data_IF_106446601074
#
_entry.id   IF_106446601074
#
_cell.length_a   1.000
_cell.length_b   1.000
_cell.length_c   1.000
_cell.angle_alpha   90.00
_cell.angle_beta   90.00
_cell.angle_gamma   90.00
#
_symmetry.space_group_name_H-M   'P 1'
#
loop_
_entity.id
_entity.type
_entity.pdbx_description
1 polymer ?
#
# COMPACT_ATOMS: atom_id res chain seq x y z
N UNK A 1 15.85 -25.76 76.79
CA UNK A 1 16.18 -24.74 76.06
C UNK A 1 15.45 -25.75 74.22
N UNK A 2 14.08 -25.64 74.00
CA UNK A 2 13.40 -26.39 72.83
C UNK A 2 13.49 -25.18 72.03
N UNK A 3 14.19 -24.98 70.84
CA UNK A 3 13.69 -23.98 69.55
C UNK A 3 13.15 -24.34 68.87
N UNK A 4 11.54 -24.23 68.77
CA UNK A 4 10.67 -24.15 67.85
C UNK A 4 10.97 -23.27 66.29
N UNK A 5 11.21 -23.79 65.60
CA UNK A 5 11.30 -23.26 64.20
C UNK A 5 10.09 -23.32 63.67
N UNK A 6 9.48 -22.21 63.66
CA UNK A 6 8.11 -21.47 62.63
C UNK A 6 8.61 -21.59 61.52
N UNK A 7 7.93 -22.38 60.41
CA UNK A 7 8.29 -22.34 59.23
C UNK A 7 7.07 -21.97 58.36
N UNK A 8 7.70 -20.31 57.86
CA UNK A 8 6.25 -19.73 57.58
C UNK A 8 6.02 -20.31 55.74
N UNK A 9 5.16 -20.94 55.15
CA UNK A 9 4.62 -21.27 54.25
C UNK A 9 4.09 -20.06 53.40
N UNK A 10 4.89 -19.20 52.20
CA UNK A 10 4.37 -18.65 51.67
C UNK A 10 4.20 -19.16 50.27
N UNK A 11 2.29 -19.00 50.30
CA UNK A 11 1.27 -19.48 49.27
C UNK A 11 1.59 -18.08 47.97
N UNK A 12 2.63 -18.69 46.96
CA UNK A 12 2.55 -17.39 46.09
C UNK A 12 1.12 -18.15 45.42
N UNK A 13 0.26 -17.39 45.32
CA UNK A 13 -0.53 -17.72 43.81
C UNK A 13 -0.01 -17.05 42.50
N UNK A 14 0.30 -18.13 42.04
CA UNK A 14 1.06 -17.52 40.79
C UNK A 14 -0.33 -17.26 39.77
N UNK A 15 -0.86 -16.07 39.19
CA UNK A 15 -1.96 -16.11 38.30
C UNK A 15 -2.07 -17.18 37.62
N UNK A 16 -3.27 -17.80 37.34
CA UNK A 16 -4.06 -18.77 36.27
C UNK A 16 -3.28 -18.01 35.57
N UNK A 17 -3.19 -18.74 34.01
CA UNK A 17 -3.17 -18.12 32.94
C UNK A 17 -4.59 -17.30 32.58
N UNK A 18 -5.17 -16.44 32.36
CA UNK A 18 -7.04 -16.13 32.02
C UNK A 18 -7.44 -16.75 30.81
N UNK A 19 -8.06 -17.81 30.40
CA UNK A 19 -8.53 -18.74 29.36
C UNK A 19 -9.22 -17.83 28.70
N UNK A 20 -9.19 -18.07 26.94
CA UNK A 20 -9.96 -17.34 26.38
C UNK A 20 -11.53 -17.41 26.68
N UNK A 21 -12.39 -16.62 26.64
CA UNK A 21 -13.81 -16.78 26.14
C UNK A 21 -13.72 -17.37 25.45
N UNK A 22 -14.59 -18.88 25.24
CA UNK A 22 -15.13 -19.74 23.95
C UNK A 22 -16.45 -19.30 23.96
N UNK A 23 -16.95 -19.09 22.70
CA UNK A 23 -18.42 -19.11 22.04
C UNK A 23 -18.69 -20.17 21.84
N UNK A 24 -19.44 -21.06 22.81
CA UNK A 24 -19.86 -23.02 22.25
C UNK A 24 -20.82 -22.92 21.11
N UNK A 25 -21.74 -21.88 20.81
CA UNK A 25 -23.22 -21.85 20.44
C UNK A 25 -23.14 -20.26 19.88
N UNK A 26 -24.28 -20.13 18.67
CA UNK A 26 -24.56 -19.01 17.74
C UNK A 26 -24.86 -18.02 19.26
N UNK A 27 -24.37 -16.98 18.72
CA UNK A 27 -24.03 -15.71 20.23
C UNK A 27 -24.59 -14.57 19.70
N UNK A 28 -25.58 -14.24 20.18
CA UNK A 28 -25.60 -12.14 19.70
C UNK A 28 -25.56 -11.28 20.90
N UNK A 29 -24.73 -10.25 20.09
CA UNK A 29 -24.03 -9.32 20.98
C UNK A 29 -24.96 -8.00 20.74
N UNK A 30 -25.42 -7.57 22.24
CA UNK A 30 -25.95 -6.52 22.14
C UNK A 30 -25.52 -5.77 23.13
N UNK A 31 -25.37 -3.98 22.87
CA UNK A 31 -25.55 -3.00 24.08
C UNK A 31 -24.14 -2.96 24.32
N UNK A 32 -23.74 -2.04 25.26
CA UNK A 32 -22.39 -2.15 25.60
C UNK A 32 -21.86 -3.89 26.81
N UNK A 33 -20.63 -3.89 25.92
CA UNK A 33 -20.10 -5.22 26.67
C UNK A 33 -18.57 -5.12 26.69
N UNK A 34 -17.80 -5.56 27.44
CA UNK A 34 -16.48 -5.15 27.77
C UNK A 34 -15.26 -7.07 27.96
N UNK A 35 -14.68 -6.72 27.40
CA UNK A 35 -13.51 -7.98 28.08
C UNK A 35 -12.21 -7.49 28.03
N UNK A 36 -11.86 -8.53 29.58
CA UNK A 36 -10.68 -8.28 29.95
C UNK A 36 -9.60 -9.53 29.18
N UNK A 37 -10.54 -10.64 28.88
CA UNK A 37 -9.87 -11.94 28.06
C UNK A 37 -10.39 -12.08 26.64
N UNK A 38 -9.21 -12.32 26.10
CA UNK A 38 -9.53 -12.95 25.07
C UNK A 38 -10.68 -13.55 24.74
N UNK A 39 -11.40 -13.23 23.43
CA UNK A 39 -12.89 -14.33 22.72
C UNK A 39 -12.36 -15.04 21.41
N UNK A 40 -12.49 -16.23 21.81
CA UNK A 40 -12.31 -17.55 20.51
C UNK A 40 -13.98 -17.55 20.17
N UNK A 41 -14.24 -17.45 18.71
CA UNK A 41 -15.61 -17.67 18.06
C UNK A 41 -15.03 -19.16 17.18
N UNK A 42 -15.79 -19.86 17.59
CA UNK A 42 -14.77 -21.31 16.94
C UNK A 42 -15.61 -21.84 15.59
N UNK A 43 -15.20 -22.15 14.73
CA UNK A 43 -15.32 -22.49 13.23
C UNK A 43 -16.98 -23.40 13.55
N UNK A 44 -17.49 -22.78 12.79
CA UNK A 44 -19.37 -23.29 12.84
C UNK A 44 -20.12 -22.75 13.84
N UNK A 45 -19.57 -21.81 14.37
CA UNK A 45 -20.05 -20.69 15.54
C UNK A 45 -20.48 -19.32 14.69
N UNK A 46 -21.37 -19.00 14.74
CA UNK A 46 -21.93 -17.40 14.40
C UNK A 46 -21.80 -16.20 15.82
N UNK A 47 -20.97 -15.43 15.25
CA UNK A 47 -21.07 -14.14 16.35
C UNK A 47 -22.17 -13.20 15.55
N UNK A 48 -23.08 -12.92 15.81
CA UNK A 48 -23.89 -11.67 15.57
C UNK A 48 -23.47 -10.09 16.51
N UNK A 49 -23.64 -9.55 16.25
CA UNK A 49 -23.24 -8.19 16.95
C UNK A 49 -24.38 -7.26 16.65
N UNK A 50 -25.33 -6.43 17.50
CA UNK A 50 -26.41 -5.88 16.70
C UNK A 50 -25.89 -4.50 16.56
N UNK A 51 -26.82 -3.85 15.77
CA UNK A 51 -26.45 -2.18 15.16
C UNK A 51 -26.44 -1.66 16.58
N UNK A 52 -25.60 -0.36 16.73
CA UNK A 52 -25.40 0.53 18.35
C UNK A 52 -25.23 -0.61 19.07
N UNK A 53 -24.17 -1.35 19.07
CA UNK A 53 -23.50 -2.11 20.26
C UNK A 53 -21.94 -1.19 20.28
N UNK A 54 -21.90 -1.49 21.53
CA UNK A 54 -20.41 -0.75 22.15
C UNK A 54 -19.63 -1.83 22.39
N UNK A 55 -18.78 -2.71 21.99
CA UNK A 55 -17.77 -3.92 22.44
C UNK A 55 -16.22 -2.99 22.81
N UNK A 56 -16.13 -3.47 23.83
CA UNK A 56 -14.73 -3.09 24.54
C UNK A 56 -14.07 -3.83 24.75
N UNK A 57 -12.17 -3.74 24.53
CA UNK A 57 -11.64 -4.80 24.97
C UNK A 57 -10.51 -4.40 25.81
N UNK A 58 -9.90 -4.51 26.86
CA UNK A 58 -8.69 -4.24 27.41
C UNK A 58 -7.63 -5.58 27.49
N UNK A 59 -6.67 -5.15 27.05
CA UNK A 59 -5.28 -6.15 26.67
C UNK A 59 -5.74 -7.55 26.26
N UNK A 60 -6.54 -7.55 25.34
CA UNK A 60 -7.78 -8.53 24.73
C UNK A 60 -7.89 -8.58 23.50
N UNK A 61 -8.25 -9.51 22.99
CA UNK A 61 -8.98 -9.36 20.98
C UNK A 61 -10.43 -10.11 21.21
N UNK A 62 -10.46 -10.48 19.61
CA UNK A 62 -11.30 -11.14 18.74
C UNK A 62 -10.79 -11.78 17.77
N UNK A 63 -10.70 -13.61 18.23
CA UNK A 63 -10.36 -14.01 16.87
C UNK A 63 -11.78 -14.77 16.55
N UNK A 64 -11.88 -14.50 15.07
CA UNK A 64 -13.18 -15.11 14.98
C UNK A 64 -12.66 -16.40 13.73
N UNK A 65 -12.99 -17.80 13.79
CA UNK A 65 -13.15 -19.18 13.10
C UNK A 65 -14.04 -19.73 12.41
N UNK A 66 -15.35 -18.91 13.14
CA UNK A 66 -16.60 -19.21 12.86
C UNK A 66 -16.77 -18.07 11.72
N UNK A 67 -18.41 -17.47 11.80
CA UNK A 67 -18.68 -16.50 11.28
C UNK A 67 -18.79 -15.29 12.21
N UNK A 68 -18.66 -14.29 11.59
CA UNK A 68 -19.36 -13.23 12.46
C UNK A 68 -20.29 -12.17 11.11
N UNK A 69 -21.08 -11.64 11.98
CA UNK A 69 -22.45 -10.49 11.06
C UNK A 69 -22.54 -9.24 12.27
N UNK A 70 -21.83 -8.59 11.97
CA UNK A 70 -22.23 -7.01 12.82
C UNK A 70 -22.11 -5.66 12.01
N UNK A 71 -23.02 -4.81 12.06
CA UNK A 71 -23.67 -4.27 11.16
C UNK A 71 -23.37 -2.67 12.49
N UNK A 72 -23.24 -1.33 12.24
CA UNK A 72 -23.51 -0.35 13.06
C UNK A 72 -22.92 -0.67 14.47
N UNK A 73 -22.06 -1.32 14.86
CA UNK A 73 -21.27 -1.73 15.88
C UNK A 73 -19.90 -1.12 16.00
N UNK A 74 -19.64 -0.63 17.19
CA UNK A 74 -18.60 0.25 17.85
C UNK A 74 -17.54 -1.18 18.57
N UNK A 75 -16.22 -1.39 17.94
CA UNK A 75 -14.90 -2.04 18.37
C UNK A 75 -14.20 -1.25 18.58
N UNK A 76 -13.60 -1.21 20.18
CA UNK A 76 -12.75 -0.45 20.65
C UNK A 76 -11.84 -0.76 21.94
N UNK A 77 -10.98 -0.12 22.19
CA UNK A 77 -10.37 -0.69 23.55
C UNK A 77 -8.68 -0.31 23.93
N UNK A 78 -8.25 -0.49 25.01
CA UNK A 78 -7.04 -0.35 25.55
C UNK A 78 -5.89 -1.66 24.83
N UNK A 79 -4.75 -1.42 24.75
CA UNK A 79 -3.53 -2.12 24.38
C UNK A 79 -4.57 -3.76 23.91
N UNK A 80 -5.36 -3.81 23.15
CA UNK A 80 -6.11 -4.83 22.34
C UNK A 80 -5.72 -5.08 21.47
N UNK A 81 -5.55 -6.43 20.77
CA UNK A 81 -5.06 -6.58 19.33
C UNK A 81 -6.08 -6.10 18.29
N UNK A 82 -6.95 -6.17 18.33
CA UNK A 82 -8.35 -5.89 17.13
C UNK A 82 -9.55 -7.02 16.68
N UNK A 83 -9.73 -7.21 15.75
CA UNK A 83 -10.80 -8.24 15.81
C UNK A 83 -9.18 -8.78 14.16
N UNK A 84 -9.24 -10.31 14.57
CA UNK A 84 -8.38 -10.99 14.25
C UNK A 84 -9.83 -12.07 12.99
N UNK A 85 -9.66 -12.43 11.95
CA UNK A 85 -10.57 -13.48 10.85
C UNK A 85 -9.80 -14.11 10.58
N UNK A 86 -9.59 -15.64 11.01
CA UNK A 86 -8.62 -16.44 10.27
C UNK A 86 -10.04 -17.56 9.73
N UNK A 87 -9.84 -17.77 8.55
CA UNK A 87 -10.24 -18.45 7.55
C UNK A 87 -11.72 -18.27 6.86
N UNK A 88 -11.40 -17.38 7.34
CA UNK A 88 -13.77 -16.82 7.34
C UNK A 88 -14.02 -16.26 5.86
N UNK A 89 -15.32 -17.14 6.18
CA UNK A 89 -16.10 -17.25 4.88
C UNK A 89 -16.85 -15.63 4.09
N UNK A 90 -17.12 -15.45 2.95
CA UNK A 90 -18.02 -14.86 1.98
C UNK A 90 -19.40 -14.12 2.81
N UNK A 91 -19.32 -14.73 3.87
CA UNK A 91 -20.61 -15.10 4.47
C UNK A 91 -20.54 -14.24 5.90
N UNK A 92 -19.31 -14.04 6.13
CA UNK A 92 -19.07 -13.37 7.10
C UNK A 92 -18.83 -11.51 6.81
N UNK A 93 -19.67 -10.53 7.55
CA UNK A 93 -19.89 -9.56 7.16
C UNK A 93 -18.92 -8.34 8.42
N UNK A 94 -18.58 -7.44 7.99
CA UNK A 94 -18.64 -6.11 8.84
C UNK A 94 -18.91 -5.13 8.17
N UNK A 95 -20.23 -4.40 8.66
CA UNK A 95 -20.85 -3.23 8.02
C UNK A 95 -21.10 -1.73 8.83
N UNK A 96 -20.79 -0.84 8.32
CA UNK A 96 -21.07 0.31 8.83
C UNK A 96 -20.37 0.32 10.43
N UNK A 97 -19.41 -0.27 10.68
CA UNK A 97 -18.12 -0.76 11.68
C UNK A 97 -17.22 0.36 12.32
N UNK A 98 -17.47 1.20 13.16
CA UNK A 98 -16.58 1.90 14.50
C UNK A 98 -15.24 0.60 14.19
N UNK A 99 -13.85 0.96 13.93
CA UNK A 99 -13.00 0.32 14.85
C UNK A 99 -11.57 1.04 15.38
N UNK A 100 -11.40 1.16 16.53
CA UNK A 100 -10.47 2.14 16.93
C UNK A 100 -9.65 1.33 18.36
N UNK A 101 -7.96 2.11 18.47
CA UNK A 101 -7.29 1.71 19.70
C UNK A 101 -6.28 0.51 19.52
N UNK A 102 -6.96 0.01 18.25
CA UNK A 102 -6.39 -1.64 18.53
C UNK A 102 -4.69 -1.71 17.98
N UNK A 103 -4.04 -2.37 17.96
CA UNK A 103 -2.95 -2.86 17.79
C UNK A 103 -2.88 -3.48 15.96
N UNK A 104 -4.29 -4.05 15.46
CA UNK A 104 -4.49 -3.82 14.20
C UNK A 104 -5.97 -4.07 14.08
N UNK A 105 -6.13 -3.07 13.49
CA UNK A 105 -8.08 -2.62 13.73
C UNK A 105 -8.59 -4.24 13.62
N UNK A 106 -9.03 -4.81 11.95
CA UNK A 106 -9.38 -6.08 11.13
C UNK A 106 -7.55 -6.61 10.61
N UNK A 107 -7.69 -7.69 11.29
CA UNK A 107 -6.86 -8.74 10.64
C UNK A 107 -7.48 -9.91 9.99
N UNK A 108 -7.03 -10.08 8.76
CA UNK A 108 -7.89 -11.50 8.14
C UNK A 108 -6.20 -12.53 7.71
N UNK A 109 -6.72 -13.77 7.78
CA UNK A 109 -5.53 -14.48 7.87
C UNK A 109 -6.19 -15.87 6.88
N UNK A 110 -6.37 -15.71 5.32
CA UNK A 110 -6.87 -16.77 4.65
C UNK A 110 -8.03 -16.80 4.87
N UNK A 111 -8.91 -15.50 4.66
CA UNK A 111 -10.27 -15.26 4.68
C UNK A 111 -10.66 -14.74 3.20
N UNK A 112 -12.01 -14.53 3.32
CA UNK A 112 -12.75 -13.87 2.55
C UNK A 112 -13.84 -12.83 2.58
N UNK A 113 -13.90 -12.16 4.10
CA UNK A 113 -14.80 -11.59 4.41
C UNK A 113 -15.60 -10.45 3.47
N UNK A 114 -16.32 -9.64 3.98
CA UNK A 114 -16.79 -8.47 3.40
C UNK A 114 -16.87 -7.32 4.74
N UNK A 115 -15.94 -6.47 3.98
CA UNK A 115 -15.52 -5.24 4.62
C UNK A 115 -16.19 -4.15 4.40
N UNK A 116 -17.51 -3.37 5.14
CA UNK A 116 -18.16 -2.53 3.98
C UNK A 116 -18.41 -1.21 4.88
N UNK A 117 -18.21 0.47 4.09
CA UNK A 117 -18.29 1.56 4.92
C UNK A 117 -17.58 1.13 6.57
N UNK A 118 -16.51 0.66 6.73
CA UNK A 118 -16.27 0.84 8.03
C UNK A 118 -15.43 1.95 7.95
N UNK A 119 -15.22 2.90 9.84
CA UNK A 119 -14.49 3.72 9.99
C UNK A 119 -13.46 3.01 10.74
N UNK A 120 -12.06 3.17 10.30
CA UNK A 120 -11.01 2.31 10.98
C UNK A 120 -9.99 3.36 11.19
N UNK A 121 -9.65 3.64 12.80
CA UNK A 121 -9.28 4.88 13.44
C UNK A 121 -7.91 4.72 14.37
N UNK A 122 -7.44 5.50 14.10
CA UNK A 122 -6.73 5.32 15.47
C UNK A 122 -6.04 4.08 16.03
N UNK A 123 -5.71 3.18 14.65
CA UNK A 123 -5.04 1.65 15.25
C UNK A 123 -3.88 2.22 14.88
N UNK A 124 -2.85 1.23 14.89
CA UNK A 124 -1.19 1.03 14.46
C UNK A 124 -1.56 0.75 12.88
N UNK A 125 -2.08 -0.81 12.95
CA UNK A 125 -2.23 -0.78 11.10
C UNK A 125 -4.22 -0.88 11.03
N UNK A 126 -4.80 -0.59 10.49
CA UNK A 126 -6.27 -0.21 10.06
C UNK A 126 -6.53 -1.21 9.86
N UNK A 127 -6.38 -2.17 8.55
CA UNK A 127 -6.46 -3.37 7.89
C UNK A 127 -5.80 -3.86 7.68
N UNK A 128 -5.27 -5.46 7.91
CA UNK A 128 -3.87 -6.58 7.06
C UNK A 128 -4.88 -7.27 6.35
N UNK A 129 -4.61 -7.47 5.38
CA UNK A 129 -4.97 -8.85 4.65
C UNK A 129 -3.50 -9.67 4.55
N UNK A 130 -3.11 -10.74 4.92
CA UNK A 130 -2.28 -11.74 4.78
C UNK A 130 -2.53 -13.51 4.35
N UNK A 131 -1.63 -13.58 3.85
CA UNK A 131 -1.95 -15.05 4.31
C UNK A 131 -2.97 -15.60 2.37
N UNK A 132 -2.85 -14.98 1.47
CA UNK A 132 -4.14 -15.63 0.24
C UNK A 132 -5.32 -14.85 0.87
N UNK A 133 -5.62 -13.82 1.71
CA UNK A 133 -6.69 -13.76 1.79
C UNK A 133 -7.35 -12.89 0.59
N UNK A 134 -9.01 -12.93 0.15
CA UNK A 134 -9.44 -12.52 -0.42
C UNK A 134 -10.31 -11.62 -0.26
N UNK A 135 -10.91 -10.62 0.58
CA UNK A 135 -11.62 -10.02 1.56
C UNK A 135 -11.92 -8.97 0.04
N UNK A 136 -13.47 -8.16 0.43
CA UNK A 136 -13.86 -7.41 -0.31
C UNK A 136 -13.38 -6.32 0.86
N UNK A 137 -12.91 -4.68 0.58
CA UNK A 137 -12.90 -3.83 1.37
C UNK A 137 -13.64 -2.99 0.33
N UNK A 138 -14.33 -2.38 0.63
CA UNK A 138 -15.79 -1.24 -0.05
C UNK A 138 -16.24 -0.01 0.98
N UNK A 139 -15.96 1.39 0.23
CA UNK A 139 -16.68 2.21 0.98
C UNK A 139 -15.86 2.32 2.56
N UNK A 140 -14.45 2.13 2.73
CA UNK A 140 -14.17 1.94 3.92
C UNK A 140 -13.28 3.48 4.52
N UNK A 141 -13.54 4.10 5.26
CA UNK A 141 -12.58 5.60 5.76
C UNK A 141 -11.62 4.79 6.81
N UNK A 142 -10.33 4.57 6.14
CA UNK A 142 -9.06 4.72 6.96
C UNK A 142 -8.01 5.65 7.45
N UNK A 143 -7.81 6.09 8.19
CA UNK A 143 -7.79 7.24 8.52
C UNK A 143 -6.74 7.48 9.98
N UNK A 144 -5.69 8.48 10.11
CA UNK A 144 -5.39 8.20 11.64
C UNK A 144 -4.94 7.37 12.08
N UNK A 145 -4.62 6.29 11.48
CA UNK A 145 -3.67 4.98 11.59
C UNK A 145 -2.09 5.61 11.97
N UNK A 146 -1.37 5.24 13.17
CA UNK A 146 0.00 5.23 13.35
C UNK A 146 0.97 4.90 12.44
N UNK A 147 0.34 4.12 11.84
CA UNK A 147 1.86 3.56 10.43
C UNK A 147 1.11 3.24 9.37
N UNK A 148 -0.20 2.32 9.36
CA UNK A 148 -0.75 2.18 7.64
C UNK A 148 -2.29 1.63 7.25
N UNK A 149 -3.09 2.68 7.16
CA UNK A 149 -4.31 2.20 6.96
C UNK A 149 -4.48 0.95 6.19
N UNK A 150 -4.01 0.40 4.88
CA UNK A 150 -4.40 -0.60 5.15
C UNK A 150 -2.72 -1.78 4.05
N UNK A 151 -3.41 -2.88 4.52
CA UNK A 151 -1.61 -3.76 4.19
C UNK A 151 -2.49 -4.94 3.60
N UNK A 152 -1.62 -5.75 2.07
CA UNK A 152 -1.71 -6.52 1.44
C UNK A 152 -0.71 -7.25 1.38
N UNK A 153 -0.45 -8.29 2.02
CA UNK A 153 0.62 -8.59 2.23
C UNK A 153 0.63 -10.56 1.84
N UNK A 154 1.90 -11.01 1.30
CA UNK A 154 1.85 -12.11 0.84
C UNK A 154 0.59 -13.37 0.27
N UNK A 155 0.49 -12.81 -1.15
CA UNK A 155 -0.65 -13.37 -1.62
C UNK A 155 -2.35 -12.81 -1.63
N UNK A 156 -2.16 -11.85 -1.19
CA UNK A 156 -3.85 -11.62 -1.26
C UNK A 156 -4.33 -11.24 -2.29
N UNK A 157 -5.15 -11.40 -2.44
CA UNK A 157 -6.55 -11.39 -3.75
C UNK A 157 -7.41 -10.24 -3.60
N UNK A 158 -7.55 -9.23 -2.60
CA UNK A 158 -8.41 -8.30 -2.19
C UNK A 158 -8.85 -7.80 -3.47
N UNK A 159 -10.26 -7.27 -3.37
CA UNK A 159 -10.98 -6.03 -4.23
C UNK A 159 -11.10 -4.89 -3.21
N UNK A 160 -10.25 -4.07 -3.41
CA UNK A 160 -10.25 -2.57 -2.72
C UNK A 160 -10.57 -1.39 -3.44
N UNK A 161 -12.10 -1.06 -3.32
CA UNK A 161 -12.82 0.47 -3.91
C UNK A 161 -13.32 0.99 -3.31
N UNK A 162 -13.22 2.42 -3.51
CA UNK A 162 -14.11 3.34 -3.60
C UNK A 162 -13.89 3.86 -1.94
N UNK A 163 -12.60 4.05 -1.76
CA UNK A 163 -12.26 4.14 0.06
C UNK A 163 -11.55 5.15 0.11
N UNK A 164 -11.87 6.17 1.65
CA UNK A 164 -11.14 6.90 1.81
C UNK A 164 -9.81 6.50 2.62
N UNK A 165 -8.85 7.33 2.37
CA UNK A 165 -7.43 7.03 3.30
C UNK A 165 -7.00 8.63 3.25
N UNK A 166 -6.65 8.69 4.75
CA UNK A 166 -6.50 10.08 5.25
C UNK A 166 -4.96 9.98 6.19
N UNK A 167 -4.35 10.95 6.64
CA UNK A 167 -3.16 11.11 7.40
C UNK A 167 -2.93 9.66 8.04
N UNK A 168 -2.86 8.80 7.27
CA UNK A 168 -1.25 7.53 8.19
C UNK A 168 -0.16 8.02 8.26
N UNK A 169 0.07 7.75 9.14
CA UNK A 169 1.38 7.28 10.00
C UNK A 169 2.61 7.43 8.95
N UNK A 170 2.41 6.51 8.31
CA UNK A 170 3.64 6.24 7.00
C UNK A 170 3.04 5.53 5.61
N UNK A 171 2.25 4.86 5.35
CA UNK A 171 1.71 4.83 4.45
C UNK A 171 -0.30 4.51 4.44
N UNK A 172 -1.10 5.66 3.21
CA UNK A 172 -2.32 4.91 3.44
C UNK A 172 -2.67 3.32 2.86
N UNK A 173 -1.97 2.83 1.78
CA UNK A 173 -2.15 1.38 1.58
C UNK A 173 -0.55 0.99 1.29
N UNK A 174 -0.54 -0.10 1.45
CA UNK A 174 1.12 -0.60 1.28
C UNK A 174 0.23 -2.36 1.10
N UNK A 175 0.45 -2.64 -0.78
CA UNK A 175 0.80 -3.47 -0.95
C UNK A 175 2.00 -4.28 -1.01
N UNK A 176 2.17 -5.64 -0.62
CA UNK A 176 3.35 -6.70 -0.92
C UNK A 176 3.56 -8.01 -1.14
N UNK A 177 3.67 -8.09 -1.84
CA UNK A 177 3.91 -9.57 -2.66
C UNK A 177 2.86 -10.09 -3.05
N UNK A 178 1.26 -9.34 -3.45
CA UNK A 178 0.26 -9.64 -3.53
C UNK A 178 -0.18 -8.62 -4.75
N UNK A 179 -1.61 -9.53 -5.46
CA UNK A 179 -1.97 -8.77 -6.78
C UNK A 179 -3.57 -8.85 -6.02
N UNK A 180 -3.94 -7.66 -5.55
CA UNK A 180 -5.33 -7.49 -5.44
C UNK A 180 -6.41 -7.75 -6.68
N UNK A 181 -7.77 -8.07 -6.95
CA UNK A 181 -8.09 -8.31 -8.05
C UNK A 181 -8.58 -7.47 -8.51
N UNK A 182 -9.17 -6.05 -7.73
CA UNK A 182 -9.05 -4.70 -7.45
C UNK A 182 -8.93 -4.01 -7.25
N UNK A 183 -7.88 -2.58 -7.64
CA UNK A 183 -7.68 -1.57 -6.47
C UNK A 183 -8.30 0.03 -7.10
N UNK A 184 -9.49 0.39 -6.92
CA UNK A 184 -10.22 1.44 -8.18
C UNK A 184 -10.76 2.65 -7.11
N UNK A 185 -11.30 3.91 -7.65
CA UNK A 185 -11.94 4.59 -7.22
C UNK A 185 -11.15 5.03 -5.64
N UNK A 186 -10.31 4.23 -5.13
CA UNK A 186 -9.62 5.19 -3.92
C UNK A 186 -9.55 6.31 -3.99
N UNK A 187 -9.76 7.04 -3.18
CA UNK A 187 -9.05 8.39 -2.47
C UNK A 187 -8.13 8.46 -1.20
N UNK A 188 -7.06 8.65 -1.75
CA UNK A 188 -5.76 9.46 -0.77
C UNK A 188 -5.22 10.57 -0.60
N UNK A 189 -4.94 11.24 1.10
CA UNK A 189 -5.17 12.71 1.16
C UNK A 189 -3.99 12.87 2.27
N UNK A 190 -3.24 13.78 2.36
CA UNK A 190 -2.42 13.85 3.30
C UNK A 190 -1.85 12.58 4.05
N UNK A 191 -1.14 11.85 3.23
CA UNK A 191 -0.33 10.70 2.81
C UNK A 191 0.70 11.49 2.89
N UNK A 192 2.08 10.69 3.97
CA UNK A 192 3.63 10.38 3.73
C UNK A 192 3.18 9.46 2.44
N UNK A 193 2.78 8.50 2.20
CA UNK A 193 3.04 7.77 0.95
C UNK A 193 1.67 7.04 0.91
N UNK A 194 0.75 7.74 -0.39
CA UNK A 194 -0.56 7.43 -0.24
C UNK A 194 -0.28 6.07 -0.80
N UNK A 195 0.04 5.32 -1.66
CA UNK A 195 0.38 4.16 -1.94
C UNK A 195 1.47 3.69 -2.14
N UNK A 196 1.82 2.35 -1.33
CA UNK A 196 3.21 2.08 -1.53
C UNK A 196 2.83 0.45 -2.43
N UNK A 197 3.72 -0.06 -3.62
CA UNK A 197 3.79 -1.19 -4.27
C UNK A 197 4.91 -1.83 -4.06
N UNK A 198 5.28 -2.96 -3.34
CA UNK A 198 6.69 -3.43 -3.05
C UNK A 198 6.87 -4.67 -3.10
N UNK A 199 8.09 -4.82 -4.21
CA UNK A 199 8.71 -6.10 -4.12
C UNK A 199 8.43 -7.25 -5.09
N UNK A 200 9.19 -7.82 -6.18
CA UNK A 200 8.41 -8.57 -7.34
C UNK A 200 7.23 -8.99 -7.34
N UNK A 201 6.72 -9.45 -8.34
CA UNK A 201 5.28 -10.06 -8.15
C UNK A 201 4.35 -9.24 -7.55
N UNK A 202 4.60 -7.53 -7.07
CA UNK A 202 3.34 -6.30 -7.05
C UNK A 202 3.09 -6.24 -7.93
N UNK A 203 2.00 -6.99 -8.69
CA UNK A 203 2.03 -6.20 -10.12
C UNK A 203 0.38 -6.26 -10.46
N UNK A 204 -0.43 -5.35 -9.87
CA UNK A 204 -1.54 -5.10 -9.84
C UNK A 204 -1.88 -4.31 -10.88
N UNK A 205 -3.35 -4.16 -11.12
CA UNK A 205 -3.52 -3.16 -12.08
C UNK A 205 -4.36 -1.87 -10.77
N UNK A 206 -3.98 -0.51 -10.58
CA UNK A 206 -4.32 0.63 -10.20
C UNK A 206 -5.16 1.36 -11.02
N UNK A 207 -6.35 1.45 -10.67
CA UNK A 207 -6.77 2.37 -12.02
C UNK A 207 -8.34 3.03 -10.77
N UNK A 208 -7.87 4.31 -11.40
CA UNK A 208 -8.86 5.32 -11.25
C UNK A 208 -8.88 5.84 -10.29
N UNK A 209 -7.84 5.56 -9.65
CA UNK A 209 -7.60 6.27 -8.23
C UNK A 209 -7.12 7.71 -7.75
N UNK A 210 -7.70 8.50 -6.80
CA UNK A 210 -7.55 10.42 -6.81
C UNK A 210 -6.47 10.05 -5.97
N UNK A 211 -5.34 10.92 -6.13
CA UNK A 211 -4.13 10.78 -4.71
C UNK A 211 -3.66 12.37 -5.50
N UNK A 212 -4.16 13.20 -3.92
CA UNK A 212 -4.01 14.17 -4.27
C UNK A 212 -3.57 14.37 -2.68
N UNK A 213 -2.41 15.96 -2.62
CA UNK A 213 -2.17 16.67 -0.78
C UNK A 213 -1.20 15.73 -0.22
N UNK A 214 -0.38 14.71 -0.65
CA UNK A 214 0.33 13.84 -0.53
C UNK A 214 1.50 14.53 -0.44
N UNK A 215 3.17 13.49 0.23
CA UNK A 215 4.11 13.86 0.15
C UNK A 215 4.73 13.25 -0.94
N UNK A 216 3.93 11.73 -1.20
CA UNK A 216 4.67 10.77 -2.22
C UNK A 216 2.88 10.51 -2.71
N UNK A 217 2.41 10.53 -4.13
CA UNK A 217 1.45 9.38 -4.73
C UNK A 217 1.41 8.49 -4.51
N UNK A 218 2.37 7.97 -5.33
CA UNK A 218 2.26 6.37 -5.90
C UNK A 218 4.00 5.86 -5.70
N UNK A 219 4.55 4.81 -4.95
CA UNK A 219 5.74 4.76 -4.59
C UNK A 219 5.65 3.25 -5.03
N UNK A 220 6.31 3.25 -6.39
CA UNK A 220 6.67 1.55 -6.73
C UNK A 220 8.26 1.17 -6.43
N UNK A 221 8.55 0.21 -5.65
CA UNK A 221 9.94 -0.18 -5.02
C UNK A 221 10.08 -1.75 -5.62
N UNK A 222 11.72 -1.78 -5.22
CA UNK A 222 11.76 -3.36 -5.42
C UNK A 222 11.52 -4.37 -6.40
N UNK A 223 11.58 -3.73 -7.20
CA UNK A 223 11.42 -4.42 -8.96
C UNK A 223 9.60 -4.73 -9.18
N UNK A 224 8.59 -4.14 -8.62
CA UNK A 224 7.45 -4.46 -8.83
C UNK A 224 7.18 -3.36 -9.86
N UNK A 225 6.13 -4.28 -10.79
CA UNK A 225 6.00 -3.75 -12.05
C UNK A 225 4.16 -3.56 -12.23
N UNK A 226 3.49 -2.97 -11.06
CA UNK A 226 2.14 -2.56 -11.39
C UNK A 226 1.77 -2.04 -13.25
N UNK A 227 0.59 -1.79 -13.42
CA UNK A 227 -0.25 -1.23 -14.16
C UNK A 227 -0.79 -0.39 -13.79
N UNK A 228 -0.80 1.26 -13.79
CA UNK A 228 -1.27 2.33 -13.37
C UNK A 228 -1.94 3.05 -14.48
N UNK A 229 -3.59 2.69 -14.63
CA UNK A 229 -4.06 3.51 -15.31
C UNK A 229 -5.44 4.30 -15.21
N UNK A 230 -5.40 5.64 -15.77
CA UNK A 230 -6.56 6.09 -15.83
C UNK A 230 -6.38 7.19 -14.03
N UNK A 231 -5.68 7.09 -13.15
CA UNK A 231 -5.36 7.75 -12.21
C UNK A 231 -4.94 9.33 -12.35
N UNK A 232 -5.45 10.15 -11.24
CA UNK A 232 -5.57 11.25 -11.21
C UNK A 232 -4.14 11.16 -9.95
N UNK A 233 -3.14 11.71 -9.82
CA UNK A 233 -2.19 11.91 -9.29
C UNK A 233 -1.66 13.64 -9.23
N UNK A 234 -1.85 14.16 -7.94
CA UNK A 234 -2.03 15.96 -8.26
C UNK A 234 -1.95 16.52 -7.08
N UNK A 235 -0.53 17.62 -7.09
CA UNK A 235 -0.89 18.38 -5.89
C UNK A 235 0.00 17.62 -4.98
N UNK A 236 0.95 16.80 -5.20
CA UNK A 236 1.84 16.23 -4.18
C UNK A 236 3.06 16.75 -4.30
N UNK A 237 4.28 16.34 -3.67
CA UNK A 237 5.45 16.89 -3.53
C UNK A 237 6.08 16.09 -4.56
N UNK A 238 5.94 14.51 -4.61
CA UNK A 238 6.38 13.57 -5.60
C UNK A 238 4.41 12.79 -6.25
N UNK A 239 4.31 12.70 -7.01
CA UNK A 239 3.33 12.18 -7.92
C UNK A 239 3.60 10.51 -8.12
N UNK A 240 5.10 10.03 -8.88
CA UNK A 240 4.88 9.19 -9.07
C UNK A 240 6.59 8.79 -8.44
N UNK A 241 6.66 7.77 -7.86
CA UNK A 241 7.85 7.58 -7.61
C UNK A 241 8.88 5.93 -8.30
N UNK A 242 9.05 5.96 -8.96
CA UNK A 242 9.67 4.55 -9.06
C UNK A 242 11.21 4.34 -8.49
N UNK A 243 11.95 3.66 -7.76
CA UNK A 243 12.31 3.20 -7.11
C UNK A 243 13.11 1.63 -7.06
N UNK A 244 14.51 1.44 -7.23
CA UNK A 244 15.11 0.04 -7.47
C UNK A 244 14.49 -1.03 -8.11
N UNK A 245 14.36 -0.56 -9.21
CA UNK A 245 13.89 -1.63 -10.37
C UNK A 245 12.69 -1.31 -10.67
N UNK A 246 11.99 -0.34 -10.42
CA UNK A 246 10.38 -0.86 -10.59
C UNK A 246 10.26 0.12 -11.49
N UNK A 247 9.49 -1.59 -12.53
CA UNK A 247 9.06 -1.10 -14.48
C UNK A 247 7.76 -0.89 -14.31
N UNK A 248 6.43 0.01 -13.76
CA UNK A 248 5.64 0.16 -13.90
C UNK A 248 5.04 0.40 -15.37
N UNK A 249 3.84 -0.05 -16.07
CA UNK A 249 3.26 0.72 -17.04
C UNK A 249 2.34 1.72 -16.83
N UNK A 250 2.53 2.80 -16.88
CA UNK A 250 1.72 4.16 -16.78
C UNK A 250 1.07 4.82 -17.84
N UNK A 251 -0.26 4.44 -18.14
CA UNK A 251 -1.65 5.00 -19.30
C UNK A 251 -2.19 6.01 -18.91
N UNK A 252 -2.56 7.11 -19.40
CA UNK A 252 -3.56 7.73 -19.52
C UNK A 252 -4.13 8.00 -18.15
N UNK A 253 -2.76 8.31 -17.25
CA UNK A 253 -2.78 8.63 -16.08
C UNK A 253 -2.46 10.34 -16.31
N UNK A 254 -3.35 11.41 -14.94
CA UNK A 254 -3.16 12.43 -15.19
C UNK A 254 -1.96 13.00 -14.14
N UNK A 255 -1.03 13.24 -13.85
CA UNK A 255 0.33 13.30 -13.01
C UNK A 255 0.71 15.17 -13.28
N UNK A 256 -0.27 15.79 -12.26
CA UNK A 256 -0.31 17.19 -12.31
C UNK A 256 0.09 17.95 -11.32
N UNK A 257 0.66 19.17 -11.67
CA UNK A 257 0.93 20.24 -10.41
C UNK A 257 0.88 19.32 -8.76
N UNK A 258 2.18 18.70 -9.41
CA UNK A 258 3.50 17.82 -8.66
C UNK A 258 4.69 18.97 -8.65
N UNK A 259 5.08 19.32 -7.44
CA UNK A 259 6.39 19.19 -7.33
C UNK A 259 7.84 18.62 -7.70
N UNK A 260 7.61 17.15 -7.94
CA UNK A 260 8.13 16.17 -9.27
C UNK A 260 6.99 15.59 -9.56
N UNK A 261 6.76 15.74 -11.16
CA UNK A 261 5.77 14.72 -11.58
C UNK A 261 6.07 12.91 -11.47
N UNK A 262 6.97 13.03 -11.94
CA UNK A 262 7.30 11.56 -11.84
C UNK A 262 8.96 11.26 -11.42
N UNK A 263 9.59 11.09 -10.37
CA UNK A 263 11.16 10.36 -9.94
C UNK A 263 11.16 9.10 -10.32
N UNK A 264 12.21 8.99 -11.08
CA UNK A 264 12.97 7.59 -11.33
C UNK A 264 14.02 7.18 -10.78
N UNK A 265 14.67 6.66 -10.09
CA UNK A 265 15.78 6.23 -9.57
C UNK A 265 16.09 5.05 -9.10
N UNK A 266 17.37 4.28 -9.27
CA UNK A 266 17.95 2.69 -9.03
C UNK A 266 17.86 2.31 -9.99
N UNK A 267 17.64 2.52 -11.39
CA UNK A 267 18.20 1.37 -12.82
C UNK A 267 15.99 0.59 -12.55
N UNK A 268 15.40 1.75 -12.37
CA UNK A 268 13.83 1.69 -12.59
C UNK A 268 13.46 1.93 -13.89
N UNK A 269 12.60 1.37 -14.67
CA UNK A 269 12.88 1.22 -16.47
C UNK A 269 11.38 1.75 -16.45
N UNK A 270 10.19 2.42 -15.80
CA UNK A 270 8.89 2.62 -16.07
C UNK A 270 8.75 3.03 -17.56
N UNK A 271 7.80 2.39 -18.06
CA UNK A 271 6.92 3.51 -19.09
C UNK A 271 5.92 4.02 -19.11
N UNK A 272 5.88 5.26 -19.50
CA UNK A 272 5.09 6.30 -19.57
C UNK A 272 4.80 6.60 -20.89
N UNK A 273 3.28 6.55 -21.24
CA UNK A 273 2.72 7.02 -22.67
C UNK A 273 0.82 7.19 -22.45
N UNK A 274 0.78 7.91 -22.99
CA UNK A 274 -0.68 8.89 -23.02
C UNK A 274 -0.76 9.67 -21.95
N UNK A 275 -0.06 10.16 -20.90
CA UNK A 275 -0.26 10.83 -19.92
C UNK A 275 -0.31 12.07 -19.92
N UNK A 276 -1.32 12.67 -19.12
CA UNK A 276 -1.33 14.14 -18.48
C UNK A 276 -0.16 14.71 -17.74
N UNK A 277 1.07 15.02 -17.96
CA UNK A 277 2.25 15.51 -17.40
C UNK A 277 2.09 16.80 -16.63
N UNK A 278 1.36 17.59 -17.15
CA UNK A 278 1.06 19.02 -17.47
C UNK A 278 1.21 20.17 -15.61
N UNK A 279 1.63 21.28 -15.74
CA UNK A 279 1.98 21.76 -14.58
C UNK A 279 2.88 21.46 -13.28
N UNK A 280 3.55 20.31 -13.35
CA UNK A 280 4.51 20.12 -12.39
C UNK A 280 6.02 20.43 -12.68
N UNK A 281 6.39 21.22 -11.32
CA UNK A 281 7.54 22.29 -11.32
C UNK A 281 8.92 20.97 -12.24
N UNK A 282 8.44 20.05 -11.76
CA UNK A 282 9.41 19.47 -12.19
C UNK A 282 8.80 18.07 -13.29
N UNK A 283 8.49 18.09 -14.58
CA UNK A 283 7.47 16.75 -14.70
C UNK A 283 8.38 15.37 -14.74
N UNK A 284 9.49 15.43 -15.04
CA UNK A 284 10.19 14.11 -14.79
C UNK A 284 11.84 14.35 -14.42
N UNK A 285 12.40 13.60 -13.45
CA UNK A 285 13.59 13.53 -13.02
C UNK A 285 14.49 12.01 -12.79
N UNK A 286 15.25 12.19 -13.04
CA UNK A 286 16.17 10.77 -12.96
C UNK A 286 17.13 10.97 -11.51
N UNK A 287 17.64 10.12 -10.76
CA UNK A 287 18.48 9.92 -9.80
C UNK A 287 19.29 8.51 -9.64
N UNK A 288 20.17 8.83 -9.67
CA UNK A 288 21.03 7.66 -9.92
C UNK A 288 20.47 6.15 -10.69
N UNK A 289 20.47 6.93 -11.82
CA UNK A 289 19.38 5.75 -13.08
C UNK A 289 20.70 5.76 -14.06
N UNK A 290 21.17 4.32 -13.99
CA UNK A 290 22.17 3.76 -14.86
C UNK A 290 21.84 2.44 -15.49
N UNK A 291 21.68 2.48 -16.96
CA UNK A 291 21.77 1.03 -17.15
C UNK A 291 23.20 0.62 -17.18
N UNK A 292 23.94 1.00 -17.42
CA UNK A 292 26.05 1.08 -17.61
C UNK A 292 26.08 0.22 -15.74
N UNK A 293 25.33 1.10 -14.75
CA UNK A 293 25.42 0.66 -13.89
C UNK A 293 24.79 -0.73 -13.65
N UNK A 294 23.53 -1.15 -13.82
CA UNK A 294 22.86 -2.21 -14.03
C UNK A 294 23.24 -3.26 -14.38
N UNK A 295 24.05 -2.87 -15.44
CA UNK A 295 24.89 -4.04 -16.31
C UNK A 295 26.07 -4.78 -15.25
N UNK A 296 26.82 -4.11 -15.10
CA UNK A 296 28.18 -4.47 -14.11
C UNK A 296 27.61 -4.61 -12.72
N UNK A 297 26.70 -3.82 -12.28
CA UNK A 297 26.94 -3.99 -10.46
C UNK A 297 25.60 -5.08 -10.22
N UNK A 298 24.26 -4.49 -10.87
CA UNK A 298 23.21 -5.05 -10.86
C UNK A 298 22.96 -6.31 -10.12
N UNK A 299 23.53 -7.24 -10.81
CA UNK A 299 23.38 -9.08 -9.94
C UNK A 299 23.97 -8.66 -8.77
N UNK A 300 25.43 -8.03 -8.37
CA UNK A 300 25.84 -8.08 -7.12
C UNK A 300 25.13 -7.71 -6.14
N UNK A 301 24.44 -6.37 -6.50
CA UNK A 301 23.94 -5.80 -5.50
C UNK A 301 22.45 -6.36 -4.69
N UNK A 302 21.96 -7.03 -6.07
CA UNK A 302 19.96 -8.18 -5.86
C UNK A 302 20.96 -9.22 -4.67
N UNK A 303 22.11 -9.86 -4.66
CA UNK A 303 22.86 -11.23 -3.86
C UNK A 303 22.41 -10.15 -2.45
N UNK A 304 23.41 -9.01 -2.23
CA UNK A 304 23.24 -8.19 -1.29
C UNK A 304 22.21 -7.85 -0.16
N UNK A 305 21.07 -7.49 -1.13
CA UNK A 305 19.63 -7.26 -0.09
C UNK A 305 18.84 -8.67 -0.28
N UNK A 306 18.84 -9.45 -0.72
CA UNK A 306 18.30 -10.90 -0.94
C UNK A 306 18.37 -11.02 0.76
N UNK A 307 20.05 -10.65 1.16
CA UNK A 307 20.11 -11.50 2.51
C UNK A 307 19.79 -10.14 3.64
N UNK A 308 19.07 -9.15 3.02
CA UNK A 308 18.99 -7.86 4.16
C UNK A 308 16.89 -7.77 4.15
N UNK A 309 16.44 -8.96 3.97
CA UNK A 309 14.60 -8.67 4.39
C UNK A 309 14.61 -8.24 5.30
N UNK A 310 13.53 -7.01 5.15
CA UNK A 310 13.12 -6.08 6.31
C UNK A 310 12.09 -6.50 7.31
N UNK A 311 11.90 -7.95 6.65
CA UNK A 311 10.78 -8.55 7.83
C UNK A 311 10.68 -10.04 8.15
N UNK A 312 12.34 -10.25 8.30
CA UNK A 312 12.98 -11.65 8.72
C UNK A 312 12.50 -12.77 8.09
N UNK A 313 11.73 -12.71 7.20
CA UNK A 313 10.79 -14.01 6.63
C UNK A 313 12.02 -14.61 4.96
N UNK A 314 12.14 -16.12 5.48
CA UNK A 314 12.28 -17.04 4.35
C UNK A 314 11.37 -16.99 3.52
N UNK A 315 12.06 -16.77 2.05
CA UNK A 315 11.64 -16.64 0.69
C UNK A 315 10.37 -17.85 0.34
N UNK A 316 9.02 -17.88 0.08
CA UNK A 316 8.14 -18.96 -0.19
C UNK A 316 8.14 -19.26 -1.27
N UNK A 317 9.63 -18.35 -2.49
CA UNK A 317 9.75 -18.70 -4.01
C UNK A 317 11.43 -18.12 -3.65
N UNK A 318 12.34 -18.54 -4.40
CA UNK A 318 13.49 -17.98 -4.42
C UNK A 318 12.93 -17.46 -6.05
N UNK A 319 13.29 -15.70 -6.19
CA UNK A 319 12.71 -15.04 -6.91
C UNK A 319 14.36 -15.57 -8.03
N UNK A 320 14.19 -15.76 -9.38
CA UNK A 320 15.13 -16.07 -10.13
C UNK A 320 15.97 -14.20 -10.73
N UNK A 321 17.41 -14.19 -11.07
CA UNK A 321 17.93 -13.26 -11.49
C UNK A 321 17.41 -12.60 -12.71
N UNK A 322 16.99 -13.28 -13.57
CA UNK A 322 16.19 -12.70 -14.78
C UNK A 322 14.68 -12.30 -14.44
N UNK A 323 14.12 -12.65 -13.50
CA UNK A 323 12.76 -12.17 -13.04
C UNK A 323 13.20 -10.57 -11.70
N UNK A 324 14.12 -10.51 -11.38
CA UNK A 324 14.51 -9.02 -11.09
C UNK A 324 15.36 -8.33 -11.62
N UNK A 325 15.73 -8.34 -12.49
CA UNK A 325 16.42 -7.83 -13.98
C UNK A 325 15.28 -6.89 -14.10
N UNK A 326 16.15 -5.93 -14.56
CA UNK A 326 15.57 -4.81 -15.17
C UNK A 326 15.50 -5.46 -17.28
N UNK A 327 14.06 -5.14 -17.53
CA UNK A 327 13.62 -5.49 -18.92
C UNK A 327 14.18 -4.55 -20.13
N UNK A 328 14.63 -3.12 -19.76
CA UNK A 328 15.35 -2.79 -20.91
C UNK A 328 16.62 -2.82 -21.50
N UNK A 329 17.47 -2.78 -22.37
CA UNK A 329 18.32 -2.98 -23.46
C UNK A 329 19.01 -1.31 -23.11
N UNK A 330 18.75 -0.13 -23.50
CA UNK A 330 19.32 0.74 -24.10
C UNK A 330 19.38 1.94 -22.77
N UNK A 331 19.03 2.07 -21.76
CA UNK A 331 19.21 2.79 -20.76
C UNK A 331 18.43 3.73 -20.97
N UNK A 332 16.94 4.04 -21.37
CA UNK A 332 15.87 5.34 -22.16
C UNK A 332 14.97 4.80 -20.97
N UNK A 333 14.44 6.28 -20.54
CA UNK A 333 13.33 5.73 -20.40
C UNK A 333 12.27 6.57 -21.08
N UNK A 334 11.30 5.45 -21.16
CA UNK A 334 10.03 5.74 -22.27
C UNK A 334 9.51 6.50 -22.28
N UNK A 335 8.92 8.31 -22.05
CA UNK A 335 8.23 8.51 -22.02
C UNK A 335 7.55 9.79 -23.30
N UNK A 336 7.46 8.95 -24.20
CA UNK A 336 7.03 9.36 -25.90
C UNK A 336 5.40 9.34 -25.32
N UNK A 337 4.67 9.90 -26.56
CA UNK A 337 3.40 9.88 -26.41
C UNK A 337 2.66 10.81 -25.37
N UNK A 338 2.96 11.12 -24.20
CA UNK A 338 2.54 12.07 -23.33
C UNK A 338 2.55 13.57 -23.50
N UNK A 339 1.73 14.05 -23.26
CA UNK A 339 1.31 15.97 -23.23
C UNK A 339 2.13 16.33 -21.82
N UNK A 340 2.49 17.53 -21.96
CA UNK A 340 3.50 18.14 -21.57
C UNK A 340 3.04 19.09 -20.25
N UNK A 341 1.52 19.91 -20.94
CA UNK A 341 1.40 21.31 -21.10
C UNK A 341 1.35 22.04 -22.26
N UNK A 342 0.14 23.22 -22.08
CA UNK A 342 0.43 24.16 -23.49
C UNK A 342 1.86 24.44 -23.92
N UNK A 343 2.07 25.33 -22.53
CA UNK A 343 3.77 25.88 -23.42
C UNK A 343 4.79 25.11 -23.14
N UNK A 344 5.22 23.73 -22.38
CA UNK A 344 5.79 23.13 -22.23
C UNK A 344 5.73 22.26 -24.02
N UNK A 345 4.56 21.44 -24.22
CA UNK A 345 4.37 21.14 -25.98
C UNK A 345 4.95 22.49 -26.66
N UNK A 346 4.61 23.50 -25.94
CA UNK A 346 5.31 24.86 -27.56
C UNK A 346 6.61 24.95 -28.00
N UNK A 347 7.50 24.62 -26.44
CA UNK A 347 8.45 24.85 -26.08
C UNK A 347 9.65 23.18 -26.94
N UNK A 348 8.61 22.60 -26.87
CA UNK A 348 9.46 21.04 -27.43
C UNK A 348 9.17 21.16 -28.72
N UNK A 349 8.42 21.82 -29.31
CA UNK A 349 8.45 22.05 -30.98
C UNK A 349 9.58 22.66 -31.54
N UNK A 350 9.90 23.76 -30.74
CA UNK A 350 11.27 24.75 -31.41
C UNK A 350 12.36 23.83 -30.18
N UNK A 351 12.32 22.74 -29.73
CA UNK A 351 13.88 22.09 -28.74
C UNK A 351 14.12 21.11 -29.91
N UNK A 352 12.85 20.52 -30.73
CA UNK A 352 13.21 19.09 -31.05
C UNK A 352 13.35 17.90 -30.05
N UNK A 353 13.14 16.83 -31.31
CA UNK A 353 13.52 15.48 -30.23
C UNK A 353 14.50 15.24 -29.53
N UNK A 354 15.62 16.33 -29.30
CA UNK A 354 17.15 15.45 -29.18
C UNK A 354 16.92 17.11 -28.09
N UNK A 355 16.14 17.80 -28.22
CA UNK A 355 16.60 19.08 -27.22
C UNK A 355 17.03 18.93 -25.34
N UNK A 356 17.19 19.81 -25.07
CA UNK A 356 16.70 19.23 -23.31
C UNK A 356 15.85 20.72 -22.96
N UNK A 357 14.86 19.90 -22.33
CA UNK A 357 13.94 20.73 -22.08
C UNK A 357 13.70 20.70 -20.42
N UNK A 358 13.72 21.92 -20.05
CA UNK A 358 14.06 22.25 -18.31
C UNK A 358 12.73 21.51 -17.30
N UNK A 359 11.65 21.14 -18.00
CA UNK A 359 11.12 20.57 -16.61
C UNK A 359 11.41 19.01 -17.40
N UNK A 360 12.47 18.47 -17.88
CA UNK A 360 12.88 17.11 -17.48
C UNK A 360 14.56 17.08 -16.76
N UNK A 361 14.69 16.48 -15.97
CA UNK A 361 16.10 16.62 -15.44
C UNK A 361 16.75 15.20 -15.73
N UNK A 362 17.49 15.19 -16.41
CA UNK A 362 18.21 13.71 -16.86
C UNK A 362 19.80 13.93 -17.67
N UNK A 363 19.90 12.75 -17.95
CA UNK A 363 21.59 12.88 -18.38
C UNK A 363 22.18 13.96 -19.14
N UNK A 364 21.08 14.97 -19.84
CA UNK A 364 21.32 15.95 -20.81
C UNK A 364 22.02 17.19 -19.67
N UNK A 365 20.68 16.65 -18.39
CA UNK A 365 21.19 18.30 -17.31
C UNK A 365 22.72 17.90 -16.37
N UNK A 366 22.73 16.58 -16.08
CA UNK A 366 23.74 15.63 -15.28
C UNK A 366 24.19 14.67 -16.30
N UNK A 367 25.43 14.77 -16.80
CA UNK A 367 26.11 13.78 -17.42
C UNK A 367 26.20 12.29 -16.81
N UNK A 368 26.76 12.69 -15.47
CA UNK A 368 27.08 10.89 -14.44
C UNK A 368 27.26 11.82 -12.88
N UNK A 369 26.74 10.08 -12.49
CA UNK A 369 26.93 10.63 -10.67
C UNK A 369 27.67 9.19 -10.41
N UNK A 370 28.11 9.75 -9.01
CA UNK A 370 29.35 8.78 -8.33
C UNK A 370 28.44 7.63 -6.94
N UNK A 371 28.82 6.93 -7.67
CA UNK A 371 28.51 5.39 -6.80
C UNK A 371 29.43 4.02 -6.89
N UNK A 372 29.80 3.92 -5.18
CA UNK A 372 30.99 3.18 -4.80
C UNK A 372 32.39 3.59 -5.38
N UNK A 373 32.62 4.90 -5.24
CA UNK A 373 33.71 5.63 -5.83
C UNK A 373 33.79 5.43 -7.23
N UNK A 374 33.25 4.86 -8.49
CA UNK A 374 32.97 4.83 -9.50
C UNK A 374 32.14 6.01 -9.98
N UNK A 375 32.18 6.91 -11.30
CA UNK A 375 30.99 7.57 -11.94
C UNK A 375 30.60 6.85 -13.21
N UNK A 376 29.35 6.95 -13.05
CA UNK A 376 28.23 6.17 -13.90
C UNK A 376 27.83 7.26 -14.79
N UNK A 377 27.19 6.74 -16.08
CA UNK A 377 26.40 7.53 -17.12
C UNK A 377 24.78 7.81 -16.71
N UNK A 378 24.35 8.87 -16.18
CA UNK A 378 23.04 9.31 -16.13
C UNK A 378 22.13 8.70 -17.34
N UNK A 379 21.31 7.79 -16.94
CA UNK A 379 20.68 7.56 -18.34
C UNK A 379 19.43 8.69 -19.38
N UNK A 380 18.88 8.71 -19.94
CA UNK A 380 18.21 9.75 -20.66
C UNK A 380 16.71 9.49 -20.81
N UNK A 381 15.87 10.48 -20.89
CA UNK A 381 14.45 10.57 -21.41
C UNK A 381 14.19 10.20 -22.51
N UNK A 382 13.54 9.46 -23.23
CA UNK A 382 12.94 9.50 -24.50
C UNK A 382 11.57 10.24 -24.36
N UNK A 383 11.09 11.15 -24.76
CA UNK A 383 9.97 12.31 -24.28
C UNK A 383 9.22 12.54 -25.80
N UNK A 384 10.05 12.26 -26.86
CA UNK A 384 9.48 12.29 -28.17
C UNK A 384 9.21 11.10 -29.06
N UNK A 385 7.99 10.64 -30.09
CA UNK A 385 6.87 12.20 -30.23
C UNK A 385 6.55 12.31 -28.54
N UNK A 386 5.84 13.84 -28.92
CA UNK A 386 5.27 14.37 -27.43
C UNK A 386 3.72 14.21 -28.42
N UNK A 387 2.25 14.34 -27.73
CA UNK A 387 0.94 14.59 -27.98
C UNK A 387 0.91 16.37 -27.97
N UNK A 388 0.04 16.44 -29.10
CA UNK A 388 0.13 18.17 -29.42
C UNK A 388 -1.29 18.40 -28.53
N UNK A 389 -2.41 17.43 -27.86
CA UNK A 389 -3.35 17.90 -27.19
C UNK A 389 -3.07 17.05 -25.57
N UNK A 390 -3.66 17.18 -24.57
CA UNK A 390 -4.38 16.40 -23.41
C UNK A 390 -5.08 14.92 -24.56
N UNK A 391 -4.54 13.86 -23.38
CA UNK A 391 -5.42 12.53 -23.66
C UNK A 391 -6.46 12.93 -22.94
N UNK A 392 -7.43 11.93 -23.81
CA UNK A 392 -8.62 12.23 -22.91
C UNK A 392 -8.97 11.31 -21.79
N UNK A 393 -9.70 12.20 -20.49
CA UNK A 393 -9.13 11.27 -19.22
C UNK A 393 -10.97 11.07 -18.68
N UNK A 394 -11.10 10.20 -18.08
CA UNK A 394 -12.48 10.04 -17.47
C UNK A 394 -13.26 10.93 -17.09
N UNK A 395 -12.53 11.39 -15.72
CA UNK A 395 -13.35 12.93 -15.36
C UNK A 395 -14.30 13.59 -16.48
N UNK A 396 -13.71 14.13 -17.28
CA UNK A 396 -13.70 15.28 -18.04
C UNK A 396 -14.81 14.82 -19.26
N UNK A 397 -15.25 13.69 -19.29
CA UNK A 397 -16.22 13.25 -19.96
C UNK A 397 -17.36 12.84 -18.81
N UNK A 398 -18.20 14.47 -18.75
CA UNK A 398 -19.27 14.56 -17.69
C UNK A 398 -20.41 13.22 -17.74
N UNK A 399 -20.18 12.87 -16.51
CA UNK A 399 -21.19 11.57 -16.29
C UNK A 399 -22.47 12.03 -16.69
N UNK A 400 -22.26 10.39 -17.92
CA UNK A 400 -23.41 10.67 -18.35
C UNK A 400 -23.37 9.01 -18.87
N UNK A 401 -23.84 8.23 -17.37
CA UNK A 401 -24.21 7.42 -17.54
C UNK A 401 -25.68 7.26 -16.31
#
# INVERSE_FOLDING_TARGET
MVRVLLAVVLLVFAPLPAGALVLDRDTVWRGEISFSEPVDVPAGVTLRVEPGSHIRFERAGLTVRGRILAREAEFSGTAWSGLVLRGVGIDSLLAGCRISGAATGVRVESGAPRLEGLVVENNRIGIELVRQSDATVSGCRLARNSRVGLMLKDGATAGVVDCDFEANGRFGAYIYKSKPRRFAGNRFRAEKVALMLSHYGTDPVIAGNCLSDNDTGIKVDRAARPQLVGNDISGNRVGLYCYRRSDPQVTGNRIRANEIGVLVAYSSYPVLRDNDLAGNRLALKLEFQSIAWERQKGAAARQQESARSAFGARPHRSVSENERRASVREGLIDARNNWWGEEETRRLRTLGPDGNPEFIHDGRDQATFEEGGQSWPLDRVLFAPWRSTPPPFKSDAGDKS
#
